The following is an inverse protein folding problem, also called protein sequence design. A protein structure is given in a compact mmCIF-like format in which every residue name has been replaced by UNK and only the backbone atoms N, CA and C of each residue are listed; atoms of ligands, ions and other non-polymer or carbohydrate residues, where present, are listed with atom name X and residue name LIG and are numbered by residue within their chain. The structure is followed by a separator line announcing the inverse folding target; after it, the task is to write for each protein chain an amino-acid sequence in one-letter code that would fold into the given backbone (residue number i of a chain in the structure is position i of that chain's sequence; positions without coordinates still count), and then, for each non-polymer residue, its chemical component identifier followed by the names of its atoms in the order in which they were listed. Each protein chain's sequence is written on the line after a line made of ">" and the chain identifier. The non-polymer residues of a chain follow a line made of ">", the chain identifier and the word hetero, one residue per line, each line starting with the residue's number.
data_IF_082721987077
#
_entry.id   IF_082721987077
#
_cell.length_a   1.000
_cell.length_b   1.000
_cell.length_c   1.000
_cell.angle_alpha   90.00
_cell.angle_beta   90.00
_cell.angle_gamma   90.00
#
_symmetry.space_group_name_H-M   'P 1'
#
loop_
_entity.id
_entity.type
_entity.pdbx_description
1 polymer ?
#
# COMPACT_ATOMS: atom_id res chain seq x y z
N UNK A 1 -9.67 -34.18 -13.30
CA UNK A 1 -8.34 -33.50 -12.39
C UNK A 1 -9.01 -33.44 -11.05
N UNK A 2 -8.83 -34.45 -10.55
CA UNK A 2 -8.87 -34.40 -8.93
C UNK A 2 -7.75 -33.45 -7.90
N UNK A 3 -8.25 -32.29 -7.35
CA UNK A 3 -7.10 -31.61 -6.96
C UNK A 3 -6.94 -31.94 -5.64
N UNK A 4 -5.86 -31.72 -4.82
CA UNK A 4 -6.05 -32.11 -3.36
C UNK A 4 -5.64 -31.33 -2.45
N UNK A 5 -6.47 -30.23 -1.62
CA UNK A 5 -6.30 -29.66 -0.81
C UNK A 5 -5.40 -30.01 0.47
N UNK A 6 -3.91 -28.79 1.10
CA UNK A 6 -3.68 -28.86 2.68
C UNK A 6 -4.18 -27.42 2.79
N UNK A 7 -4.22 -27.97 4.55
CA UNK A 7 -5.24 -26.85 5.31
C UNK A 7 -3.70 -26.38 5.58
N UNK A 8 -3.70 -25.03 5.97
CA UNK A 8 -2.78 -24.79 7.43
C UNK A 8 -2.82 -23.72 8.30
N UNK A 9 -1.86 -23.61 9.48
CA UNK A 9 -2.50 -22.27 10.06
C UNK A 9 -1.09 -21.53 9.96
N UNK A 10 -1.47 -20.09 9.10
CA UNK A 10 -0.60 -18.96 9.26
C UNK A 10 -0.31 -18.60 10.54
N UNK A 11 1.28 -18.56 11.17
CA UNK A 11 1.45 -17.45 12.07
C UNK A 11 0.77 -16.07 12.25
N UNK A 12 -0.11 -16.23 13.16
CA UNK A 12 -0.18 -14.60 13.57
C UNK A 12 0.24 -13.64 14.30
N UNK A 13 0.13 -12.48 14.29
CA UNK A 13 0.17 -11.33 15.38
C UNK A 13 -0.14 -10.50 15.46
N UNK A 14 -1.01 -9.68 16.42
CA UNK A 14 -1.56 -8.85 17.09
C UNK A 14 -0.58 -7.47 17.23
N UNK A 15 -0.45 -6.47 16.75
CA UNK A 15 0.00 -4.98 17.67
C UNK A 15 -1.27 -4.30 17.44
N UNK A 16 -1.35 -3.98 19.24
CA UNK A 16 -2.86 -3.11 19.58
C UNK A 16 -2.25 -1.86 20.00
N UNK A 17 -2.27 -0.97 19.58
CA UNK A 17 -2.19 0.56 19.18
C UNK A 17 -3.16 1.62 19.79
N UNK A 18 -3.31 2.99 20.21
CA UNK A 18 -4.04 3.65 20.83
C UNK A 18 -4.89 3.71 19.64
N UNK A 19 -5.00 4.47 18.55
CA UNK A 19 -5.78 4.81 17.28
C UNK A 19 -5.82 3.87 16.01
N UNK A 20 -5.33 2.19 16.70
CA UNK A 20 -5.49 1.67 15.64
C UNK A 20 -5.16 -0.04 16.29
N UNK A 21 -5.73 -0.72 15.57
CA UNK A 21 -5.11 -2.58 15.77
C UNK A 21 -4.29 -3.14 14.35
N UNK A 22 -2.91 -3.29 14.47
CA UNK A 22 -2.63 -4.53 13.31
C UNK A 22 -2.53 -5.33 13.88
N UNK A 23 -3.24 -6.22 12.53
CA UNK A 23 -2.76 -7.98 12.51
C UNK A 23 -1.72 -8.48 11.35
N UNK A 24 -1.12 -8.79 12.11
CA UNK A 24 0.04 -9.36 10.82
C UNK A 24 0.05 -10.74 10.89
N UNK A 25 -0.07 -11.35 9.75
CA UNK A 25 -0.32 -12.63 9.28
C UNK A 25 0.55 -13.10 7.80
N UNK A 26 1.65 -13.97 8.76
CA UNK A 26 2.67 -14.45 8.07
C UNK A 26 2.45 -15.53 6.54
N UNK A 27 2.89 -15.47 5.19
CA UNK A 27 1.93 -16.07 4.48
C UNK A 27 3.19 -15.99 3.20
N UNK A 28 4.15 -16.68 3.85
CA UNK A 28 4.80 -16.85 2.50
C UNK A 28 4.64 -17.34 1.03
N UNK A 29 5.68 -17.43 0.46
CA UNK A 29 5.36 -17.46 -1.22
C UNK A 29 3.79 -17.50 -1.65
N UNK A 30 2.61 -16.68 -0.97
CA UNK A 30 1.58 -15.95 -1.37
C UNK A 30 1.90 -14.84 -2.19
N UNK A 31 0.69 -14.61 -3.40
CA UNK A 31 0.69 -13.30 -4.27
C UNK A 31 -0.68 -12.78 -3.33
N UNK A 32 -0.75 -11.64 -3.86
CA UNK A 32 -1.88 -10.65 -3.44
C UNK A 32 -3.15 -10.73 -3.93
N UNK A 33 -2.88 -11.43 -4.76
CA UNK A 33 -4.24 -11.89 -5.86
C UNK A 33 -4.78 -13.22 -5.25
N UNK A 34 -4.46 -13.82 -4.44
CA UNK A 34 -4.34 -15.41 -3.82
C UNK A 34 -5.34 -14.81 -2.41
N UNK A 35 -5.04 -13.59 -2.08
CA UNK A 35 -5.43 -13.79 -1.03
C UNK A 35 -6.90 -12.82 -0.61
N UNK A 36 -7.55 -13.20 0.41
CA UNK A 36 -9.26 -12.41 0.26
C UNK A 36 -9.05 -12.38 1.74
N UNK A 37 -10.02 -10.77 1.85
CA UNK A 37 -9.70 -10.19 3.26
C UNK A 37 -11.36 -9.56 3.01
N UNK A 38 -11.99 -9.94 4.21
CA UNK A 38 -13.86 -9.84 4.47
C UNK A 38 -14.04 -9.59 5.64
N UNK A 39 -14.72 -8.83 5.74
CA UNK A 39 -16.08 -8.48 7.31
C UNK A 39 -16.88 -9.43 6.82
N UNK A 40 -17.43 -10.44 7.98
CA UNK A 40 -18.47 -10.93 8.00
C UNK A 40 -19.83 -10.24 8.36
N UNK A 41 -20.95 -10.35 8.42
CA UNK A 41 -22.61 -9.91 8.58
C UNK A 41 -22.45 -9.92 10.46
N UNK A 42 -21.42 -10.75 11.08
CA UNK A 42 -21.36 -11.14 12.09
C UNK A 42 -20.48 -9.62 12.62
N UNK A 43 -20.14 -9.09 11.96
CA UNK A 43 -18.66 -8.20 12.26
C UNK A 43 -16.99 -8.74 12.33
N UNK A 44 -17.26 -10.29 12.32
CA UNK A 44 -16.04 -10.74 12.14
C UNK A 44 -15.07 -10.70 10.69
N UNK A 45 -13.53 -10.50 10.96
CA UNK A 45 -12.55 -10.47 10.31
C UNK A 45 -12.31 -11.92 9.37
N UNK A 46 -12.70 -12.03 8.25
CA UNK A 46 -12.24 -13.74 8.13
C UNK A 46 -11.04 -12.98 6.96
N UNK A 47 -9.95 -14.16 6.64
CA UNK A 47 -8.42 -13.78 5.86
C UNK A 47 -8.93 -15.41 5.62
N UNK A 48 -8.81 -15.60 4.09
CA UNK A 48 -8.55 -16.61 3.15
C UNK A 48 -7.35 -16.92 1.99
N UNK A 49 -6.76 -17.82 1.87
CA UNK A 49 -6.02 -17.77 0.87
C UNK A 49 -5.86 -19.33 0.45
N UNK A 50 -5.81 -19.32 -1.32
CA UNK A 50 -5.35 -20.50 -1.47
C UNK A 50 -3.94 -20.39 -2.80
N UNK A 51 -3.42 -21.43 -2.55
CA UNK A 51 -2.12 -21.30 -3.81
C UNK A 51 -1.56 -22.74 -4.36
N UNK A 52 -1.28 -22.63 -5.62
CA UNK A 52 -0.84 -24.26 -5.80
C UNK A 52 0.56 -24.14 -5.24
N UNK A 53 1.22 -25.58 -4.47
CA UNK A 53 2.12 -25.75 -4.09
C UNK A 53 2.90 -26.80 -3.82
N UNK A 54 2.53 -27.66 -5.26
CA UNK A 54 3.06 -28.13 -6.45
C UNK A 54 3.55 -28.13 -7.89
N UNK A 55 4.24 -28.69 -8.70
CA UNK A 55 4.88 -28.30 -10.03
C UNK A 55 3.60 -28.54 -10.95
N UNK A 56 2.84 -29.89 -10.57
CA UNK A 56 2.09 -30.65 -11.56
C UNK A 56 0.61 -29.98 -11.63
N UNK A 57 0.22 -28.86 -10.56
CA UNK A 57 -0.74 -28.13 -10.21
C UNK A 57 -1.77 -28.99 -9.64
N UNK A 58 -1.61 -30.21 -8.87
CA UNK A 58 -2.45 -31.07 -8.27
C UNK A 58 -2.95 -30.82 -6.96
N UNK A 59 -1.67 -30.36 -6.20
CA UNK A 59 -1.77 -29.62 -4.95
C UNK A 59 -1.78 -28.35 -4.31
N UNK A 60 -2.90 -27.99 -3.96
CA UNK A 60 -3.35 -26.74 -3.57
C UNK A 60 -3.17 -26.56 -1.53
N UNK A 61 -2.11 -25.59 -1.05
CA UNK A 61 -2.23 -24.92 0.27
C UNK A 61 -3.55 -24.08 0.19
N UNK A 62 -4.21 -24.27 0.90
CA UNK A 62 -5.04 -23.46 1.57
C UNK A 62 -4.66 -22.75 2.90
N UNK A 63 -5.42 -21.96 3.30
CA UNK A 63 -5.59 -21.49 4.67
C UNK A 63 -7.03 -20.47 4.73
N UNK A 64 -8.08 -20.48 5.85
CA UNK A 64 -9.00 -19.66 6.59
C UNK A 64 -9.02 -19.58 7.80
N UNK A 65 -8.88 -18.15 8.18
CA UNK A 65 -8.88 -17.43 9.46
C UNK A 65 -10.02 -16.97 9.80
N UNK A 66 -10.48 -16.43 10.77
CA UNK A 66 -11.01 -16.06 11.55
C UNK A 66 -11.08 -14.94 12.64
N UNK A 67 -11.72 -13.56 12.89
CA UNK A 67 -10.90 -12.47 13.82
C UNK A 67 -11.63 -12.12 14.22
N UNK A 68 -12.44 -11.99 15.62
CA UNK A 68 -13.39 -11.38 16.41
C UNK A 68 -12.45 -9.91 16.28
N UNK A 69 -13.36 -8.90 15.64
CA UNK A 69 -12.35 -7.81 15.79
C UNK A 69 -13.76 -6.59 16.67
N UNK A 70 -12.78 -5.81 17.57
CA UNK A 70 -13.90 -4.87 18.77
C UNK A 70 -14.86 -3.95 18.10
N UNK A 71 -16.05 -3.90 18.14
CA UNK A 71 -17.13 -2.67 17.96
C UNK A 71 -16.62 -2.07 17.50
N UNK A 72 -15.45 -1.50 18.26
CA UNK A 72 -14.53 0.03 18.38
C UNK A 72 -14.19 0.20 17.15
N UNK A 73 -14.00 -0.75 16.02
CA UNK A 73 -12.98 -0.52 14.38
C UNK A 73 -13.80 0.20 14.12
N UNK A 74 -13.39 1.28 13.12
CA UNK A 74 -14.21 1.70 11.90
C UNK A 74 -14.77 0.86 10.77
N UNK A 75 -14.87 -0.36 10.52
CA UNK A 75 -14.88 -1.24 9.75
C UNK A 75 -14.56 -0.19 7.93
N UNK A 76 -15.18 0.67 7.99
CA UNK A 76 -15.10 0.80 6.46
C UNK A 76 -14.02 1.68 6.42
N UNK A 77 -12.69 1.95 7.08
CA UNK A 77 -11.79 2.33 7.02
C UNK A 77 -10.41 1.21 6.83
N UNK A 78 -11.19 -0.02 7.23
CA UNK A 78 -9.77 -1.34 7.06
C UNK A 78 -9.26 -1.29 6.23
N UNK A 79 -7.86 -1.20 6.53
CA UNK A 79 -6.43 -1.27 5.22
C UNK A 79 -5.86 -2.45 5.25
N UNK A 80 -5.25 -2.94 4.09
CA UNK A 80 -4.71 -4.14 4.03
C UNK A 80 -3.59 -3.86 3.18
N UNK A 81 -2.18 -4.48 3.49
CA UNK A 81 -0.98 -4.28 2.98
C UNK A 81 -0.40 -5.53 2.86
N UNK A 82 0.14 -6.00 1.57
CA UNK A 82 1.07 -7.10 1.36
C UNK A 82 2.20 -6.93 0.80
N UNK A 83 3.50 -7.37 2.01
CA UNK A 83 4.43 -6.98 1.51
C UNK A 83 5.32 -8.15 2.18
N UNK A 84 6.60 -8.35 1.55
CA UNK A 84 7.65 -9.63 1.65
C UNK A 84 7.44 -11.03 3.04
N UNK A 85 5.82 -11.08 2.11
CA UNK A 85 5.30 -12.59 2.11
C UNK A 85 4.23 -12.41 4.24
N UNK A 86 3.92 -10.92 3.82
CA UNK A 86 3.35 -10.68 5.12
C UNK A 86 1.99 -9.94 4.76
N UNK A 87 1.01 -10.21 5.33
CA UNK A 87 -0.19 -9.72 5.42
C UNK A 87 -0.26 -8.52 6.65
N UNK A 88 -0.61 -7.23 6.52
CA UNK A 88 -0.90 -6.33 7.49
C UNK A 88 -2.35 -6.06 7.23
N UNK A 89 -3.24 -6.18 7.88
CA UNK A 89 -4.33 -5.60 8.28
C UNK A 89 -4.33 -4.73 9.39
N UNK A 90 -4.59 -3.54 8.79
CA UNK A 90 -4.78 -2.32 9.95
C UNK A 90 -6.53 -1.66 10.17
N UNK A 91 -6.63 -1.85 11.22
CA UNK A 91 -8.15 -1.78 11.93
C UNK A 91 -8.18 -0.43 12.31
N UNK A 92 -8.69 0.83 11.77
CA UNK A 92 -8.61 2.17 12.72
C UNK A 92 -9.75 2.07 13.90
N UNK A 93 -9.18 2.50 14.92
CA UNK A 93 -10.21 2.62 16.29
C UNK A 93 -10.87 4.07 15.83
N UNK A 94 -12.56 3.82 16.38
CA UNK A 94 -13.23 4.54 15.89
C UNK A 94 -12.62 5.98 17.47
N UNK A 95 -12.02 7.57 17.24
CA UNK A 95 -11.85 8.27 18.00
C UNK A 95 -13.02 8.24 18.93
N UNK A 96 -12.74 8.34 20.38
CA UNK A 96 -13.59 8.71 21.54
C UNK A 96 -13.28 9.78 21.38
N UNK A 97 -13.38 10.98 20.29
CA UNK A 97 -12.51 12.03 20.56
C UNK A 97 -14.22 13.10 20.91
N UNK A 98 -15.62 12.96 21.24
CA UNK A 98 -16.76 13.27 21.66
C UNK A 98 -16.45 13.93 23.16
N UNK A 99 -15.04 13.55 24.23
CA UNK A 99 -15.28 14.64 25.61
C UNK A 99 -14.06 15.62 25.14
N UNK A 100 -13.30 15.65 24.31
CA UNK A 100 -12.34 17.35 24.15
C UNK A 100 -12.83 17.46 22.71
N UNK A 101 -13.19 18.36 22.40
CA UNK A 101 -13.23 19.17 21.17
C UNK A 101 -11.78 19.77 20.34
N UNK A 102 -11.41 19.08 19.68
CA UNK A 102 -10.37 19.63 18.26
C UNK A 102 -11.30 19.36 17.18
N UNK A 103 -11.50 20.35 16.44
CA UNK A 103 -11.72 20.40 15.04
C UNK A 103 -10.59 19.60 14.14
N UNK A 104 -10.87 18.88 13.38
CA UNK A 104 -10.15 17.90 12.78
C UNK A 104 -10.94 18.64 11.04
N UNK A 105 -10.95 19.48 10.57
CA UNK A 105 -11.23 19.59 8.77
C UNK A 105 -10.73 17.91 7.95
N UNK A 106 -11.91 17.59 7.73
CA UNK A 106 -11.80 16.43 6.69
C UNK A 106 -10.93 16.86 6.16
N UNK A 107 -9.50 16.04 6.07
CA UNK A 107 -8.85 16.17 5.04
C UNK A 107 -9.05 15.18 3.88
N UNK A 108 -9.77 15.17 3.08
CA UNK A 108 -9.63 14.43 2.12
C UNK A 108 -8.34 14.37 1.39
N UNK A 109 -7.83 13.14 1.65
CA UNK A 109 -6.39 12.86 0.97
C UNK A 109 -6.73 12.30 -0.35
N UNK A 110 -6.66 12.52 -1.46
CA UNK A 110 -7.14 11.89 -2.99
C UNK A 110 -6.01 11.55 -3.76
N UNK A 111 -5.31 10.26 -3.58
CA UNK A 111 -4.27 9.49 -3.86
C UNK A 111 -3.96 9.08 -5.64
N UNK A 112 -4.27 10.01 -6.44
CA UNK A 112 -4.94 9.55 -7.63
C UNK A 112 -3.99 10.80 -8.64
N UNK A 113 -2.37 10.82 -7.98
CA UNK A 113 -1.49 11.44 -8.96
C UNK A 113 0.07 10.71 -9.04
N UNK A 114 0.16 9.55 -9.64
CA UNK A 114 1.19 9.29 -10.16
C UNK A 114 2.59 9.56 -9.79
N UNK A 115 3.39 7.72 -9.46
CA UNK A 115 4.52 7.60 -9.54
C UNK A 115 5.50 7.97 -11.16
N UNK A 116 5.28 9.51 -11.46
CA UNK A 116 6.45 9.72 -12.38
C UNK A 116 7.87 9.64 -11.72
N UNK A 117 8.58 8.83 -12.33
CA UNK A 117 9.64 8.59 -11.66
C UNK A 117 10.41 9.60 -12.05
N UNK A 118 11.01 10.59 -11.70
CA UNK A 118 12.25 11.45 -11.79
C UNK A 118 13.28 10.75 -11.91
N UNK A 119 13.46 10.52 -12.92
CA UNK A 119 15.19 9.63 -13.29
C UNK A 119 15.71 11.01 -14.29
N UNK A 120 16.21 12.05 -13.40
CA UNK A 120 17.22 12.71 -13.81
C UNK A 120 18.17 12.62 -14.42
N UNK A 121 18.68 12.14 -15.26
CA UNK A 121 19.92 11.15 -16.03
C UNK A 121 20.43 12.50 -16.52
N UNK A 122 21.40 13.38 -16.17
CA UNK A 122 22.16 14.47 -16.63
C UNK A 122 23.17 13.89 -17.34
N UNK A 123 22.80 14.05 -18.52
CA UNK A 123 23.72 14.07 -20.18
C UNK A 123 24.47 15.40 -20.33
N UNK A 124 25.67 15.15 -19.83
CA UNK A 124 26.43 16.16 -19.80
C UNK A 124 27.43 16.59 -20.83
N UNK A 125 26.92 17.11 -22.07
CA UNK A 125 28.04 17.48 -23.02
C UNK A 125 27.50 19.01 -23.01
N UNK A 126 28.34 20.41 -23.22
CA UNK A 126 29.36 20.66 -23.86
C UNK A 126 29.01 22.20 -24.48
N UNK A 127 28.85 23.25 -23.95
CA UNK A 127 29.85 24.30 -24.38
C UNK A 127 29.74 24.94 -25.71
N UNK A 128 29.02 26.95 -25.14
CA UNK A 128 29.85 27.69 -25.10
C UNK A 128 30.13 28.57 -26.74
N UNK A 129 28.91 28.31 -27.71
CA UNK A 129 29.33 29.14 -28.90
C UNK A 129 27.99 30.35 -29.42
N UNK A 130 26.52 30.27 -28.44
CA UNK A 130 25.60 30.92 -29.15
C UNK A 130 25.26 31.95 -28.52
N UNK A 131 25.94 32.48 -27.27
CA UNK A 131 25.61 33.60 -26.56
C UNK A 131 27.06 35.06 -26.96
N UNK A 132 27.57 34.68 -27.74
CA UNK A 132 28.69 35.88 -28.39
C UNK A 132 28.12 36.75 -29.32
N UNK A 133 26.90 36.23 -29.89
CA UNK A 133 26.12 37.56 -31.15
C UNK A 133 25.44 38.40 -30.60
N UNK A 134 25.14 38.37 -28.75
CA UNK A 134 24.26 39.39 -28.08
C UNK A 134 25.13 40.62 -28.29
N UNK A 135 26.43 40.56 -27.91
CA UNK A 135 27.29 41.82 -27.62
C UNK A 135 27.83 43.01 -28.21
N UNK A 136 27.49 42.47 -29.85
CA UNK A 136 28.12 43.44 -30.85
C UNK A 136 27.27 44.20 -31.32
N UNK A 137 25.77 44.33 -31.40
CA UNK A 137 25.37 44.60 -32.15
C UNK A 137 24.31 46.12 -31.40
N UNK A 138 25.30 46.88 -30.93
CA UNK A 138 25.04 47.86 -29.93
C UNK A 138 26.21 49.12 -30.03
N UNK A 139 27.25 49.14 -31.03
CA UNK A 139 28.56 49.84 -31.17
C UNK A 139 28.28 50.69 -32.74
N UNK A 140 27.29 50.99 -33.21
CA UNK A 140 27.23 51.34 -34.62
C UNK A 140 26.56 52.50 -34.76
N UNK A 141 26.74 53.51 -33.46
CA UNK A 141 26.62 54.94 -33.62
C UNK A 141 27.80 56.08 -33.30
N UNK A 142 28.22 56.82 -34.34
CA UNK A 142 29.24 58.03 -34.36
C UNK A 142 30.71 57.61 -34.84
N UNK A 143 30.87 57.90 -36.25
CA UNK A 143 32.63 58.40 -36.44
C UNK A 143 33.19 58.52 -37.68
N UNK A 144 32.75 58.72 -38.86
CA UNK A 144 33.42 59.66 -39.64
C UNK A 144 32.41 60.54 -40.57
#
# INVERSE_FOLDING_TARGET
>A
MEFTYEDFEPFCKWKREPNSDTLEIHLPGFKRQQLRVQLSSSGNLVISGERESDSDGKKRNRFRREFNVSNEIEANQIQAKFFNGILYVIMPKRSTAAAAGVDVKASTMNWNKRLAMEIIVAVSSAVAVGVYVTKYCQCSHLGS
#
